data_IF_761160265999
#
_entry.id   IF_761160265999
#
_cell.length_a   1.000
_cell.length_b   1.000
_cell.length_c   1.000
_cell.angle_alpha   90.00
_cell.angle_beta   90.00
_cell.angle_gamma   90.00
#
_symmetry.space_group_name_H-M   'P 1'
#
loop_
_entity.id
_entity.type
_entity.pdbx_description
1 polymer ?
#
# COMPACT_ATOMS: atom_id res chain seq x y z
N UNK A 1 25.18 2.10 32.13
CA UNK A 1 25.03 1.19 31.81
C UNK A 1 23.42 0.66 31.69
N UNK A 2 22.67 0.99 30.86
CA UNK A 2 21.09 0.35 30.94
C UNK A 2 20.84 -1.13 30.94
N UNK A 3 20.88 -2.01 31.88
CA UNK A 3 20.50 -3.34 31.48
C UNK A 3 19.33 -3.51 31.62
N UNK A 4 18.54 -3.62 30.20
CA UNK A 4 17.50 -4.16 29.79
C UNK A 4 17.35 -5.53 30.24
N UNK A 5 18.06 -6.48 31.22
CA UNK A 5 17.30 -7.73 31.20
C UNK A 5 17.91 -8.05 32.90
N UNK A 6 17.13 -8.31 33.11
CA UNK A 6 17.89 -8.93 34.84
C UNK A 6 17.89 -10.57 34.36
N UNK A 7 19.56 -10.74 34.28
CA UNK A 7 19.86 -12.60 34.43
C UNK A 7 19.78 -12.84 36.37
N UNK A 8 18.76 -13.86 35.93
CA UNK A 8 18.32 -14.82 36.99
C UNK A 8 18.87 -16.12 37.45
N UNK A 9 19.58 -16.36 35.91
CA UNK A 9 20.98 -17.83 36.17
C UNK A 9 21.20 -17.91 34.72
N UNK A 10 22.48 -18.89 34.94
CA UNK A 10 23.36 -19.02 33.47
C UNK A 10 22.51 -19.38 32.16
N UNK A 11 20.87 -20.06 32.44
CA UNK A 11 20.01 -20.45 31.43
C UNK A 11 19.02 -19.81 31.18
N UNK A 12 18.92 -19.07 32.27
CA UNK A 12 17.35 -18.95 32.34
C UNK A 12 17.14 -17.15 32.28
N UNK A 13 16.54 -16.56 31.22
CA UNK A 13 16.47 -14.78 30.67
C UNK A 13 15.01 -14.88 31.48
N UNK A 14 14.58 -13.90 32.38
CA UNK A 14 13.34 -12.89 32.32
C UNK A 14 13.16 -12.06 31.12
N UNK A 15 12.72 -12.14 30.80
CA UNK A 15 12.47 -10.97 29.35
C UNK A 15 10.89 -10.55 29.87
N UNK A 16 10.72 -9.15 30.38
CA UNK A 16 9.74 -8.29 30.73
C UNK A 16 9.21 -8.13 29.80
N UNK A 17 7.50 -8.14 29.98
CA UNK A 17 6.75 -7.93 29.16
C UNK A 17 6.21 -6.64 28.69
N UNK A 18 6.82 -6.05 29.00
CA UNK A 18 7.89 -4.04 28.49
C UNK A 18 8.61 -4.13 27.86
N UNK A 19 9.23 -5.30 27.15
CA UNK A 19 10.44 -4.90 26.08
C UNK A 19 10.64 -4.45 25.18
N UNK A 20 9.51 -4.38 24.61
CA UNK A 20 8.82 -3.71 23.09
C UNK A 20 8.91 -2.48 23.31
N UNK A 21 8.16 -1.83 24.84
CA UNK A 21 8.20 -0.22 24.83
C UNK A 21 9.34 0.27 26.05
N UNK A 22 10.07 -0.59 26.16
CA UNK A 22 11.66 -0.22 26.27
C UNK A 22 12.38 0.06 25.42
N UNK A 23 12.59 -1.01 24.44
CA UNK A 23 13.21 -1.25 23.34
C UNK A 23 12.67 0.40 22.44
N UNK A 24 11.55 0.53 22.25
CA UNK A 24 11.39 1.78 21.67
C UNK A 24 11.43 2.49 22.14
N UNK A 25 11.13 3.14 23.72
CA UNK A 25 11.49 4.06 24.23
C UNK A 25 13.11 4.13 24.91
N UNK A 26 13.66 3.68 24.38
CA UNK A 26 14.94 3.60 24.36
C UNK A 26 15.66 4.24 23.20
N UNK A 27 14.76 3.84 21.85
CA UNK A 27 14.84 4.15 20.50
C UNK A 27 15.00 5.84 20.13
N UNK A 28 13.38 6.04 20.69
CA UNK A 28 12.93 7.53 20.94
C UNK A 28 13.97 8.27 21.72
N UNK A 29 14.34 8.41 22.99
CA UNK A 29 15.13 8.68 23.98
C UNK A 29 16.82 8.89 23.46
N UNK A 30 17.07 8.23 22.62
CA UNK A 30 18.36 8.57 21.72
C UNK A 30 18.97 9.79 21.07
N UNK A 31 19.14 10.70 21.46
CA UNK A 31 19.64 11.86 21.03
C UNK A 31 20.66 12.25 19.79
N UNK A 32 20.90 11.83 18.90
CA UNK A 32 20.76 11.41 17.26
C UNK A 32 20.35 11.81 16.43
N UNK A 33 20.71 13.18 15.54
CA UNK A 33 20.67 13.45 14.64
C UNK A 33 19.43 13.17 13.75
N UNK A 34 17.76 13.25 14.15
CA UNK A 34 16.86 13.39 13.67
C UNK A 34 16.65 12.31 12.50
N UNK A 35 17.28 10.89 12.72
CA UNK A 35 16.73 9.95 11.92
C UNK A 35 15.02 9.53 11.29
N UNK A 36 14.42 10.16 10.16
CA UNK A 36 13.51 10.46 10.13
C UNK A 36 13.09 8.76 9.49
N UNK A 37 12.95 7.71 9.72
CA UNK A 37 12.49 6.44 9.53
C UNK A 37 10.98 6.63 8.90
N UNK A 38 10.90 5.94 7.82
CA UNK A 38 9.50 5.74 7.19
C UNK A 38 9.24 4.34 6.36
N UNK A 39 8.09 4.35 6.43
CA UNK A 39 7.87 2.51 5.62
C UNK A 39 7.61 2.85 4.27
N UNK A 40 8.12 2.27 3.16
CA UNK A 40 7.43 3.25 1.93
C UNK A 40 6.80 1.71 1.25
N UNK A 41 7.00 0.68 1.73
CA UNK A 41 6.16 -0.47 1.76
C UNK A 41 6.18 -1.49 2.71
N UNK A 42 5.18 -2.36 3.14
CA UNK A 42 4.92 -3.32 3.60
C UNK A 42 5.89 -4.64 4.00
N UNK A 43 5.26 -4.85 2.21
CA UNK A 43 5.91 -5.61 1.13
C UNK A 43 7.21 -5.52 1.32
N UNK A 44 7.72 -6.99 1.47
CA UNK A 44 9.58 -7.70 1.25
C UNK A 44 9.61 -7.13 -0.51
N UNK A 45 11.10 -6.70 -0.56
CA UNK A 45 11.94 -6.44 -2.02
C UNK A 45 11.43 -7.85 -2.68
N UNK A 46 11.49 -9.22 -1.97
CA UNK A 46 11.71 -10.15 -2.89
C UNK A 46 9.62 -10.55 -3.09
N UNK A 47 9.45 -9.91 -2.23
CA UNK A 47 7.68 -10.29 -2.73
C UNK A 47 7.59 -9.74 -4.04
N UNK A 48 7.79 -7.97 -3.75
CA UNK A 48 7.58 -6.85 -4.92
C UNK A 48 7.84 -7.59 -6.31
N UNK A 49 9.05 -8.18 -6.41
CA UNK A 49 9.61 -8.18 -7.90
C UNK A 49 9.00 -9.16 -8.62
N UNK A 50 8.32 -10.58 -8.08
CA UNK A 50 7.11 -10.95 -8.86
C UNK A 50 5.93 -10.70 -8.93
N UNK A 51 5.12 -9.55 -7.99
CA UNK A 51 4.15 -9.17 -7.64
C UNK A 51 3.31 -8.60 -8.98
N UNK A 52 2.27 -9.60 -8.89
CA UNK A 52 1.45 -9.54 -10.45
C UNK A 52 0.58 -7.43 -10.26
N UNK A 53 0.94 -6.40 -9.72
CA UNK A 53 0.64 -5.52 -9.68
C UNK A 53 1.33 -4.40 -9.10
N UNK A 54 0.91 -3.35 -8.81
CA UNK A 54 2.22 -2.10 -8.43
C UNK A 54 2.33 -2.46 -7.24
N UNK A 55 3.76 -1.91 -7.24
CA UNK A 55 4.86 -1.65 -5.96
C UNK A 55 5.27 -0.37 -5.66
N UNK A 56 6.35 -0.72 -4.58
CA UNK A 56 7.10 0.36 -4.82
C UNK A 56 7.84 0.62 -5.28
N UNK A 57 9.04 -0.46 -5.91
CA UNK A 57 9.23 -0.79 -6.96
C UNK A 57 9.05 -0.01 -8.63
N UNK A 58 8.04 -0.20 -8.68
CA UNK A 58 7.11 0.26 -10.01
C UNK A 58 7.32 2.07 -9.60
N UNK A 59 7.09 2.53 -8.54
CA UNK A 59 7.07 3.69 -8.52
C UNK A 59 8.45 4.35 -8.54
N UNK A 60 9.40 3.67 -7.55
CA UNK A 60 10.94 4.12 -8.00
C UNK A 60 11.61 4.11 -9.26
N UNK A 61 11.14 3.32 -10.00
CA UNK A 61 11.83 2.94 -11.65
C UNK A 61 11.03 4.47 -12.31
N UNK A 62 9.82 4.30 -11.93
CA UNK A 62 9.10 5.58 -13.24
C UNK A 62 9.27 7.13 -12.05
N UNK A 63 9.57 7.34 -11.38
CA UNK A 63 10.17 8.66 -10.30
C UNK A 63 11.00 9.70 -11.32
N UNK A 64 11.03 10.36 -11.50
CA UNK A 64 11.91 11.42 -11.86
C UNK A 64 12.59 11.59 -11.24
N UNK A 65 12.76 11.77 -9.85
CA UNK A 65 13.80 11.94 -9.37
C UNK A 65 14.05 10.57 -8.29
N UNK A 66 15.09 9.56 -8.50
CA UNK A 66 15.09 8.59 -7.69
C UNK A 66 16.01 8.25 -6.33
N UNK A 67 15.81 7.77 -5.34
CA UNK A 67 16.07 7.46 -4.20
C UNK A 67 17.39 7.49 -4.59
N UNK A 68 18.30 7.80 -4.04
CA UNK A 68 20.01 7.85 -3.92
C UNK A 68 20.54 6.42 -3.39
N UNK A 69 20.90 5.12 -3.66
CA UNK A 69 20.72 4.39 -2.72
C UNK A 69 21.99 3.84 -2.86
N UNK A 70 22.61 3.42 -1.70
CA UNK A 70 23.71 2.70 -1.69
C UNK A 70 24.33 2.16 -2.20
N UNK A 71 25.89 1.48 -2.70
CA UNK A 71 26.14 0.61 -3.20
C UNK A 71 26.39 -0.71 -2.43
N UNK A 72 26.19 -1.00 -1.19
CA UNK A 72 26.05 -1.88 0.16
C UNK A 72 25.15 -2.33 1.05
N UNK A 73 25.09 -3.39 1.45
CA UNK A 73 23.98 -3.62 2.26
C UNK A 73 22.20 -3.40 1.75
N UNK A 74 21.53 -3.08 1.99
CA UNK A 74 20.13 -2.79 2.07
C UNK A 74 20.09 -2.14 0.55
N UNK A 75 21.11 -1.03 0.09
CA UNK A 75 20.90 -0.30 -0.98
C UNK A 75 20.96 -0.95 -2.19
N UNK A 76 21.69 -1.98 -2.12
CA UNK A 76 22.95 -2.94 -3.25
C UNK A 76 21.35 -4.13 -3.29
N UNK A 77 20.96 -4.44 -2.38
CA UNK A 77 19.62 -5.04 -2.87
C UNK A 77 17.97 -4.55 -3.46
N UNK A 78 18.16 -3.54 -2.79
CA UNK A 78 17.23 -2.64 -3.26
C UNK A 78 17.31 -2.50 -5.09
N UNK A 79 19.02 -2.06 -5.54
CA UNK A 79 19.39 -1.75 -6.98
C UNK A 79 18.82 -2.85 -7.81
N UNK A 80 19.37 -4.29 -6.60
CA UNK A 80 19.30 -5.93 -7.54
C UNK A 80 17.71 -6.41 -7.61
N UNK A 81 16.79 -5.84 -6.76
CA UNK A 81 15.61 -5.85 -6.81
C UNK A 81 14.56 -5.05 -8.01
N UNK A 82 15.02 -3.83 -8.37
CA UNK A 82 14.30 -2.59 -9.31
C UNK A 82 15.23 -3.53 -10.33
N UNK A 83 16.22 -4.01 -10.66
CA UNK A 83 16.89 -4.85 -12.16
C UNK A 83 16.13 -5.99 -12.60
N UNK A 84 15.63 -6.94 -11.19
CA UNK A 84 15.16 -7.92 -11.31
C UNK A 84 13.04 -7.81 -12.15
N UNK A 85 12.73 -6.57 -11.01
CA UNK A 85 11.55 -6.08 -11.01
C UNK A 85 11.45 -5.53 -12.92
N UNK A 86 12.55 -5.31 -13.01
CA UNK A 86 12.27 -4.63 -14.63
C UNK A 86 12.16 -5.85 -15.39
N UNK A 87 12.53 -6.87 -15.00
CA UNK A 87 12.37 -8.11 -15.99
C UNK A 87 10.99 -8.66 -15.89
N UNK A 88 10.88 -8.53 -14.96
CA UNK A 88 9.22 -9.63 -14.31
C UNK A 88 8.08 -8.59 -15.46
N UNK A 89 8.67 -7.30 -15.38
CA UNK A 89 7.61 -6.16 -15.92
C UNK A 89 7.55 -6.87 -17.30
N UNK A 90 8.58 -7.04 -18.01
CA UNK A 90 9.01 -7.73 -19.42
C UNK A 90 7.90 -9.00 -19.65
N UNK A 91 8.28 -10.16 -18.58
CA UNK A 91 8.12 -11.35 -19.02
C UNK A 91 6.71 -10.94 -18.51
N UNK A 92 5.74 -10.47 -17.82
CA UNK A 92 4.23 -10.12 -17.69
C UNK A 92 3.58 -9.42 -18.99
N UNK A 93 4.45 -8.84 -19.67
CA UNK A 93 4.14 -8.17 -20.90
C UNK A 93 3.84 -6.34 -20.37
N UNK A 94 3.80 -5.97 -19.51
CA UNK A 94 4.02 -4.47 -18.63
C UNK A 94 4.55 -3.53 -19.49
N UNK A 95 6.11 -4.34 -20.06
CA UNK A 95 7.31 -3.46 -20.54
C UNK A 95 7.87 -4.46 -21.85
N UNK A 96 8.71 -3.15 -22.48
CA UNK A 96 9.76 -4.51 -23.62
C UNK A 96 10.99 -3.82 -23.57
N UNK A 97 11.86 -5.10 -23.48
CA UNK A 97 13.31 -4.92 -23.30
C UNK A 97 13.48 -4.19 -25.17
N UNK A 98 14.32 -3.42 -24.82
CA UNK A 98 15.20 -2.77 -25.91
C UNK A 98 16.36 -2.75 -26.20
N UNK A 99 16.90 -3.90 -25.56
CA UNK A 99 18.18 -4.23 -25.48
C UNK A 99 19.19 -3.59 -24.45
N UNK A 100 20.39 -3.61 -24.29
CA UNK A 100 21.38 -2.91 -23.76
C UNK A 100 21.30 -2.35 -22.53
N UNK A 101 20.20 -3.10 -21.83
CA UNK A 101 19.84 -2.74 -20.51
C UNK A 101 18.59 -1.92 -20.78
N UNK A 102 18.34 -1.35 -21.67
CA UNK A 102 17.45 -0.34 -21.86
C UNK A 102 15.75 -1.06 -22.05
N UNK A 103 14.84 -0.59 -20.94
CA UNK A 103 13.54 -1.00 -20.84
C UNK A 103 12.16 0.08 -20.79
N UNK A 104 11.42 -0.35 -21.96
CA UNK A 104 10.15 0.83 -22.06
C UNK A 104 8.82 0.53 -22.05
N UNK A 105 8.14 1.03 -20.95
CA UNK A 105 7.14 0.81 -20.38
C UNK A 105 6.04 2.21 -21.25
N UNK A 106 4.85 1.46 -21.15
CA UNK A 106 3.85 2.37 -21.77
C UNK A 106 3.90 3.80 -20.22
N UNK A 107 2.88 5.11 -20.95
CA UNK A 107 3.04 6.30 -19.87
C UNK A 107 2.20 5.69 -19.07
N UNK A 108 1.38 4.83 -18.92
CA UNK A 108 0.27 4.16 -17.88
C UNK A 108 0.54 3.04 -17.18
N UNK A 109 1.90 2.58 -17.05
CA UNK A 109 2.51 1.85 -16.49
C UNK A 109 1.70 1.49 -15.09
N UNK A 110 1.79 2.70 -14.20
CA UNK A 110 1.67 2.17 -12.91
C UNK A 110 -0.21 2.46 -12.78
N UNK A 111 -0.94 2.90 -13.28
CA UNK A 111 -2.15 2.85 -13.32
C UNK A 111 -2.91 1.43 -13.81
N UNK A 112 -2.19 0.90 -15.10
CA UNK A 112 -2.27 -0.62 -14.92
C UNK A 112 -2.07 -1.73 -14.29
N UNK A 113 -1.17 -1.76 -13.51
CA UNK A 113 -0.88 -2.19 -12.66
C UNK A 113 -1.42 -2.38 -11.38
N UNK A 114 -2.03 -0.94 -11.22
CA UNK A 114 -2.65 -0.62 -10.06
C UNK A 114 -4.25 -0.97 -10.63
N UNK A 115 -4.59 -1.18 -11.10
CA UNK A 115 -5.88 -1.80 -11.46
C UNK A 115 -5.58 -3.32 -11.96
N UNK A 116 -4.91 -3.72 -11.63
CA UNK A 116 -4.95 -5.31 -11.83
C UNK A 116 -4.67 -5.80 -10.54
N UNK A 117 -3.92 -4.67 -9.64
CA UNK A 117 -4.04 -5.48 -8.44
C UNK A 117 -5.11 -5.00 -7.58
N UNK A 118 -5.64 -4.00 -7.53
CA UNK A 118 -7.18 -4.25 -7.11
C UNK A 118 -8.22 -5.08 -7.69
N UNK A 119 -8.35 -5.78 -8.88
CA UNK A 119 -8.74 -6.14 -9.83
C UNK A 119 -8.76 -7.98 -8.83
N UNK A 120 -7.45 -8.24 -8.79
CA UNK A 120 -6.88 -9.62 -8.14
C UNK A 120 -7.65 -9.22 -6.55
N UNK A 121 -7.14 -8.36 -5.16
CA UNK A 121 -7.49 -8.11 -4.41
C UNK A 121 -9.09 -8.69 -4.00
N UNK A 122 -10.05 -7.60 -4.85
CA UNK A 122 -11.59 -7.66 -4.91
C UNK A 122 -11.85 -9.23 -5.10
N UNK A 123 -11.45 -9.66 -6.22
CA UNK A 123 -11.82 -11.12 -6.56
C UNK A 123 -11.32 -12.07 -5.25
N UNK A 124 -10.19 -11.79 -4.67
CA UNK A 124 -9.89 -12.35 -3.44
C UNK A 124 -10.88 -12.34 -2.35
N UNK A 125 -11.22 -11.30 -2.30
CA UNK A 125 -11.94 -10.44 -0.95
C UNK A 125 -13.25 -10.96 -1.15
N UNK A 126 -14.15 -11.08 -2.35
CA UNK A 126 -14.95 -11.50 -2.57
C UNK A 126 -15.29 -13.06 -2.21
N UNK A 127 -14.91 -14.24 -2.63
CA UNK A 127 -14.68 -15.16 -2.05
C UNK A 127 -15.03 -15.37 -0.89
N UNK A 128 -13.72 -14.68 0.08
CA UNK A 128 -13.85 -14.41 1.60
C UNK A 128 -15.05 -14.46 2.43
N UNK A 129 -15.43 -13.11 1.71
CA UNK A 129 -17.00 -12.71 2.69
C UNK A 129 -18.25 -13.08 1.74
N UNK A 130 -17.76 -13.82 0.78
CA UNK A 130 -19.39 -14.15 0.29
C UNK A 130 -20.08 -13.17 -0.05
N UNK A 131 -19.18 -11.90 -1.06
CA UNK A 131 -20.48 -10.89 -1.66
C UNK A 131 -19.56 -10.67 -3.20
N UNK A 132 -20.05 -9.84 -3.74
CA UNK A 132 -19.67 -9.72 -5.31
C UNK A 132 -18.79 -8.39 -5.30
N UNK A 133 -17.51 -9.11 -6.23
CA UNK A 133 -16.19 -7.66 -6.36
C UNK A 133 -17.34 -6.77 -7.53
N UNK A 134 -17.27 -5.38 -7.11
CA UNK A 134 -17.86 -4.82 -8.35
C UNK A 134 -16.64 -3.08 -8.12
N UNK A 135 -15.70 -3.38 -9.39
CA UNK A 135 -14.92 -2.34 -9.28
C UNK A 135 -15.36 -1.21 -9.74
N UNK A 136 -14.68 -0.22 -8.76
CA UNK A 136 -15.06 1.27 -8.86
C UNK A 136 -14.75 1.96 -10.64
N UNK A 137 -15.47 1.66 -11.28
CA UNK A 137 -14.76 2.32 -12.49
C UNK A 137 -15.10 3.87 -12.69
N UNK A 138 -13.76 4.76 -12.86
CA UNK A 138 -13.56 5.92 -13.27
C UNK A 138 -14.71 6.64 -13.62
N UNK A 139 -15.43 7.91 -13.16
CA UNK A 139 -16.44 8.65 -13.94
C UNK A 139 -17.97 7.98 -13.72
N UNK A 140 -17.88 6.82 -12.57
CA UNK A 140 -19.10 5.86 -12.07
C UNK A 140 -19.34 6.01 -11.01
N UNK A 141 -20.73 6.32 -10.22
CA UNK A 141 -21.16 6.30 -8.86
C UNK A 141 -21.01 5.36 -8.07
N UNK A 142 -20.09 5.76 -6.64
CA UNK A 142 -20.20 4.66 -5.80
C UNK A 142 -20.65 5.26 -4.55
N UNK A 143 -21.74 4.07 -3.65
CA UNK A 143 -22.36 4.68 -3.10
C UNK A 143 -22.49 3.20 -2.09
N UNK A 144 -22.25 3.12 -0.57
CA UNK A 144 -22.64 2.21 0.32
C UNK A 144 -22.09 2.82 1.43
N UNK A 145 -21.60 1.13 2.68
CA UNK A 145 -20.93 1.89 3.95
C UNK A 145 -19.92 1.41 3.83
N UNK A 146 -18.87 3.02 4.16
CA UNK A 146 -17.66 2.78 4.53
C UNK A 146 -17.40 1.33 5.69
N UNK A 147 -16.54 0.29 5.32
CA UNK A 147 -16.52 -0.85 6.24
C UNK A 147 -14.93 -0.74 6.90
N UNK A 148 -14.38 0.01 6.12
CA UNK A 148 -12.90 0.08 6.53
C UNK A 148 -11.79 0.43 5.05
N UNK A 149 -10.26 -0.57 5.73
CA UNK A 149 -9.44 -0.31 4.70
C UNK A 149 -8.72 -1.44 4.66
N UNK A 150 -8.17 -2.12 3.15
CA UNK A 150 -7.37 -2.63 3.01
C UNK A 150 -6.14 -2.37 2.92
N UNK A 151 -4.77 -2.65 2.97
CA UNK A 151 -3.46 -2.59 2.78
C UNK A 151 -2.79 -3.80 1.12
N UNK A 152 -2.59 -3.39 0.35
CA UNK A 152 -2.79 -3.56 -0.64
C UNK A 152 -0.94 -3.70 -1.09
N UNK A 153 -0.05 -3.65 -2.29
CA UNK A 153 1.20 -3.47 -2.63
C UNK A 153 1.09 -2.37 -3.02
N UNK A 154 0.27 -1.79 -3.93
CA UNK A 154 -0.32 -1.08 -4.62
C UNK A 154 -0.89 -0.09 -3.75
N UNK A 155 -1.07 0.51 -2.33
CA UNK A 155 -1.18 1.28 -1.42
C UNK A 155 -2.49 0.82 -0.73
N UNK A 156 -3.18 1.61 0.34
CA UNK A 156 -4.36 1.40 1.17
C UNK A 156 -5.52 1.58 0.76
N UNK A 157 -6.65 1.10 0.50
CA UNK A 157 -7.88 1.24 -0.34
C UNK A 157 -8.94 1.05 0.83
N UNK A 158 -9.78 2.02 0.39
CA UNK A 158 -11.15 1.64 1.39
C UNK A 158 -12.34 0.94 0.74
N UNK A 159 -12.95 0.22 1.52
CA UNK A 159 -13.97 -0.40 0.95
C UNK A 159 -15.66 -0.08 0.85
N UNK A 160 -15.80 0.02 0.47
CA UNK A 160 -17.36 0.34 0.23
C UNK A 160 -18.47 -0.48 0.00
N UNK A 161 -19.16 -0.84 0.89
CA UNK A 161 -19.93 -1.87 0.83
C UNK A 161 -21.59 -1.87 0.47
N UNK A 162 -22.04 -2.14 -0.16
CA UNK A 162 -23.49 -1.74 -1.06
C UNK A 162 -24.62 -2.70 -0.15
N UNK A 163 -24.55 -3.74 0.06
CA UNK A 163 -24.89 -5.18 1.08
C UNK A 163 -25.00 -6.13 -0.21
N UNK A 164 -24.87 -5.72 -1.44
CA UNK A 164 -25.06 -6.86 -2.45
C UNK A 164 -23.53 -7.02 -2.90
N UNK A 165 -22.31 -6.07 -3.01
CA UNK A 165 -21.46 -5.91 -3.57
C UNK A 165 -20.50 -5.02 -2.77
N UNK A 166 -18.91 -5.21 -3.30
CA UNK A 166 -18.44 -4.09 -2.43
C UNK A 166 -17.53 -3.44 -3.59
N UNK A 167 -16.42 -2.24 -3.47
CA UNK A 167 -16.33 -1.68 -4.68
C UNK A 167 -14.45 -1.30 -3.47
N UNK A 168 -13.46 -1.19 -4.19
CA UNK A 168 -12.64 -0.88 -3.72
C UNK A 168 -12.04 0.53 -4.29
N UNK A 169 -11.77 1.71 -2.99
CA UNK A 169 -11.09 3.12 -3.78
C UNK A 169 -9.62 3.44 -3.34
N UNK A 170 -9.18 4.35 -3.82
CA UNK A 170 -8.04 4.62 -2.85
C UNK A 170 -8.36 5.88 -1.80
N UNK A 171 -7.67 5.04 -0.79
CA UNK A 171 -7.77 5.51 0.50
C UNK A 171 -7.52 7.32 0.76
N UNK A 172 -8.52 7.73 1.78
CA UNK A 172 -8.05 9.17 2.17
C UNK A 172 -7.95 9.61 3.45
N UNK A 173 -7.36 9.78 4.09
CA UNK A 173 -7.46 10.23 5.65
C UNK A 173 -8.55 11.26 6.03
N UNK A 174 -9.16 11.78 5.30
CA UNK A 174 -10.57 12.09 5.64
C UNK A 174 -11.77 11.00 5.59
N UNK A 175 -11.88 10.00 4.56
CA UNK A 175 -12.42 8.85 4.88
C UNK A 175 -12.36 7.96 6.58
N UNK A 176 -11.20 8.58 7.29
CA UNK A 176 -11.65 7.75 8.58
C UNK A 176 -12.79 8.44 9.46
N UNK A 177 -12.83 9.55 9.37
CA UNK A 177 -14.43 10.05 10.36
C UNK A 177 -15.71 9.55 9.79
N UNK A 178 -15.71 8.92 8.80
CA UNK A 178 -16.62 8.35 7.96
C UNK A 178 -16.79 6.67 8.12
N UNK A 179 -15.94 5.82 8.67
CA UNK A 179 -16.15 4.41 8.46
C UNK A 179 -17.33 4.13 9.31
N UNK A 180 -17.84 3.14 8.89
CA UNK A 180 -19.14 3.06 9.21
C UNK A 180 -20.67 3.74 9.08
N UNK A 181 -20.27 4.90 7.99
CA UNK A 181 -21.53 5.20 7.85
C UNK A 181 -21.59 5.11 5.88
N UNK A 182 -22.97 5.61 5.95
CA UNK A 182 -23.47 5.72 4.81
C UNK A 182 -22.05 6.83 3.71
N UNK A 183 -21.73 6.79 2.91
CA UNK A 183 -20.83 7.52 2.02
C UNK A 183 -21.60 7.54 -0.07
N UNK A 184 -21.36 8.07 -0.49
CA UNK A 184 -21.35 8.41 -2.04
C UNK A 184 -20.51 8.94 -2.60
N UNK A 185 -20.26 8.93 -3.85
CA UNK A 185 -19.37 10.02 -4.64
C UNK A 185 -19.27 9.56 -6.19
N UNK A 186 -18.36 9.58 -7.00
CA UNK A 186 -18.04 9.29 -8.22
C UNK A 186 -16.51 9.66 -7.76
N UNK A 187 -16.07 7.76 -8.52
CA UNK A 187 -14.88 7.70 -8.39
C UNK A 187 -14.68 7.97 -10.02
N UNK A 188 -13.35 8.52 -9.62
CA UNK A 188 -11.78 9.60 -10.24
C UNK A 188 -10.82 8.96 -11.03
N UNK A 189 -10.58 9.10 -11.74
CA UNK A 189 -9.33 8.69 -11.95
C UNK A 189 -7.75 9.17 -10.82
N UNK A 190 -6.78 8.42 -10.48
CA UNK A 190 -5.88 8.54 -9.78
C UNK A 190 -6.25 8.85 -8.04
N UNK A 191 -5.53 9.54 -7.39
CA UNK A 191 -5.66 9.84 -6.12
C UNK A 191 -7.18 11.10 -5.80
N UNK A 192 -7.81 11.65 -6.56
CA UNK A 192 -8.12 12.50 -6.29
C UNK A 192 -10.03 12.14 -6.83
N UNK A 193 -10.55 12.04 -5.67
CA UNK A 193 -12.16 12.10 -5.89
C UNK A 193 -12.84 12.92 -5.25
N UNK A 194 -13.79 13.62 -5.96
CA UNK A 194 -14.60 14.53 -5.35
C UNK A 194 -15.90 13.52 -4.81
N UNK A 195 -15.90 13.99 -3.27
CA UNK A 195 -17.11 13.12 -2.33
C UNK A 195 -17.87 13.78 -2.55
N UNK A 196 -19.28 13.50 -2.35
CA UNK A 196 -20.38 14.17 -1.77
C UNK A 196 -20.64 13.25 -0.58
N UNK A 197 -20.14 13.95 0.57
CA UNK A 197 -20.56 13.33 2.01
C UNK A 197 -21.90 13.51 2.56
N UNK A 198 -22.77 13.05 2.29
CA UNK A 198 -23.89 12.79 2.69
C UNK A 198 -25.13 13.34 2.03
N UNK A 199 -26.40 12.99 1.95
CA UNK A 199 -27.80 13.61 1.81
C UNK A 199 -28.01 14.41 2.58
N UNK A 200 -27.79 15.66 1.64
CA UNK A 200 -28.93 17.30 2.78
C UNK A 200 -30.55 16.08 2.06
N UNK A 201 -30.88 16.19 3.29
CA UNK A 201 -32.74 16.69 3.33
C UNK A 201 -33.21 17.85 3.64
N UNK A 202 -33.00 18.30 1.74
CA UNK A 202 -33.87 18.88 1.53
C UNK A 202 -35.09 18.95 1.64
N UNK A 203 -36.15 18.71 2.67
CA UNK A 203 -37.28 19.11 2.45
C UNK A 203 -37.77 20.51 2.34
N UNK A 204 -38.36 20.80 1.65
CA UNK A 204 -38.71 21.91 0.61
C UNK A 204 -39.93 21.88 -0.22
N UNK A 205 -41.22 21.53 -0.40
CA UNK A 205 -42.40 21.84 -0.75
C UNK A 205 -42.28 22.06 -2.26
#
# INVERSE_FOLDING_TARGET
MAGHAERIDADHWRVPADLVERGQAHDFAGDRATIRISVLSPTSLDQQIGHEGATWLDRELAARERTILADEGFGREAKAALEKRKQSLVDMGYAADLGNGRISAQKDLIRRLEAADIDRAGKALAVERGRQWQPAVPGNHVAGRLVGSTQLSSGRFAMIDDGLGFSLIPWRPALEQYIGRQISGIAMPGEDVDWSFGWKRGLGL
#
